data_IF_759125759118
#
_entry.id   IF_759125759118
#
_cell.length_a   1.000
_cell.length_b   1.000
_cell.length_c   1.000
_cell.angle_alpha   90.00
_cell.angle_beta   90.00
_cell.angle_gamma   90.00
#
_symmetry.space_group_name_H-M   'P 1'
#
loop_
_entity.id
_entity.type
_entity.pdbx_description
1 polymer ?
#
# COMPACT_ATOMS: atom_id res chain seq x y z
N UNK A 1 -14.19 -21.30 13.28
CA UNK A 1 -12.52 -20.82 12.06
C UNK A 1 -12.48 -19.45 12.57
N UNK A 2 -11.48 -18.76 12.74
CA UNK A 2 -11.12 -17.34 12.92
C UNK A 2 -11.82 -16.29 11.54
N UNK A 3 -10.88 -15.35 11.61
CA UNK A 3 -11.48 -14.41 10.70
C UNK A 3 -10.10 -14.01 9.93
N UNK A 4 -8.67 -14.48 11.06
CA UNK A 4 -7.37 -13.96 10.51
C UNK A 4 -6.71 -15.11 9.89
N UNK A 5 -5.71 -15.43 9.43
CA UNK A 5 -4.71 -15.81 8.85
C UNK A 5 -4.92 -16.34 7.19
N UNK A 6 -4.74 -17.54 7.04
CA UNK A 6 -4.59 -17.93 5.74
C UNK A 6 -6.21 -18.25 5.49
N UNK A 7 -6.95 -18.80 6.16
CA UNK A 7 -8.43 -18.62 5.62
C UNK A 7 -8.77 -17.64 5.60
N UNK A 8 -8.69 -16.46 6.01
CA UNK A 8 -9.02 -14.71 5.60
C UNK A 8 -8.43 -14.45 4.23
N UNK A 9 -7.15 -14.91 3.76
CA UNK A 9 -6.51 -14.51 2.81
C UNK A 9 -6.94 -15.55 1.64
N UNK A 10 -7.09 -17.05 2.13
CA UNK A 10 -8.27 -17.66 0.77
C UNK A 10 -9.65 -17.19 0.50
N UNK A 11 -10.26 -16.69 1.19
CA UNK A 11 -11.60 -16.05 0.94
C UNK A 11 -11.86 -14.50 0.26
N UNK A 12 -10.76 -14.30 1.04
CA UNK A 12 -10.17 -12.42 -0.09
C UNK A 12 -10.10 -13.63 -1.64
N UNK A 13 -9.08 -14.24 -2.09
CA UNK A 13 -8.86 -14.56 -3.00
C UNK A 13 -10.12 -15.22 -3.71
N UNK A 14 -11.04 -15.85 -3.16
CA UNK A 14 -11.65 -16.11 -3.48
C UNK A 14 -12.70 -15.52 -3.86
N UNK A 15 -13.03 -14.27 -3.02
CA UNK A 15 -14.17 -12.78 -3.20
C UNK A 15 -13.66 -12.44 -5.10
N UNK A 16 -12.36 -11.99 -4.66
CA UNK A 16 -11.56 -11.29 -5.75
C UNK A 16 -11.76 -12.15 -7.07
N UNK A 17 -11.50 -13.71 -7.15
CA UNK A 17 -11.62 -14.26 -8.48
C UNK A 17 -13.67 -14.29 -9.04
N UNK A 18 -14.07 -14.51 -8.12
CA UNK A 18 -15.82 -14.31 -8.40
C UNK A 18 -16.20 -12.44 -9.15
N UNK A 19 -15.28 -11.52 -8.51
CA UNK A 19 -15.50 -10.36 -9.34
C UNK A 19 -15.05 -10.32 -10.13
N UNK A 20 -13.82 -10.50 -10.54
CA UNK A 20 -13.47 -10.65 -12.01
C UNK A 20 -14.04 -11.70 -13.03
N UNK A 21 -14.54 -12.88 -12.28
CA UNK A 21 -15.55 -13.57 -13.17
C UNK A 21 -16.56 -12.90 -14.02
N UNK A 22 -17.34 -11.94 -12.49
CA UNK A 22 -18.58 -11.50 -13.29
C UNK A 22 -18.34 -10.31 -13.71
N UNK A 23 -17.22 -9.65 -13.70
CA UNK A 23 -17.12 -8.47 -14.83
C UNK A 23 -16.58 -8.80 -16.34
N UNK A 24 -15.85 -9.93 -16.23
CA UNK A 24 -15.53 -10.37 -17.56
C UNK A 24 -16.71 -11.43 -18.34
N UNK A 25 -17.62 -11.51 -17.57
CA UNK A 25 -18.85 -11.94 -17.57
C UNK A 25 -20.43 -10.94 -18.90
N UNK A 26 -19.93 -9.78 -17.63
CA UNK A 26 -20.45 -8.47 -18.03
C UNK A 26 -19.78 -8.02 -19.06
N UNK A 27 -18.61 -8.46 -19.42
CA UNK A 27 -18.05 -7.38 -20.71
C UNK A 27 -17.36 -6.23 -20.56
N UNK A 28 -17.24 -5.97 -19.27
CA UNK A 28 -16.60 -4.78 -18.82
C UNK A 28 -15.59 -4.87 -17.35
N UNK A 29 -14.31 -3.89 -17.52
CA UNK A 29 -13.60 -3.68 -16.36
C UNK A 29 -14.04 -3.46 -15.13
N UNK A 30 -13.61 -4.57 -13.90
CA UNK A 30 -13.78 -5.02 -12.95
C UNK A 30 -14.01 -2.94 -11.84
N UNK A 31 -13.32 -2.34 -12.30
CA UNK A 31 -13.39 -0.73 -11.47
C UNK A 31 -14.91 -0.19 -12.15
N UNK A 32 -15.59 -0.34 -13.33
CA UNK A 32 -16.58 -0.15 -14.27
C UNK A 32 -17.80 -0.62 -13.49
N UNK A 33 -17.20 -2.25 -13.20
CA UNK A 33 -18.29 -2.96 -12.04
C UNK A 33 -18.99 -2.39 -11.53
N UNK A 34 -18.00 -1.69 -10.48
CA UNK A 34 -17.60 -0.92 -8.85
C UNK A 34 -18.35 0.02 -8.94
N UNK A 35 -18.58 0.83 -9.74
CA UNK A 35 -19.39 1.98 -10.33
C UNK A 35 -18.00 2.83 -10.31
N UNK A 36 -16.51 2.45 -10.51
CA UNK A 36 -15.58 3.57 -10.61
C UNK A 36 -15.36 4.45 -12.27
N UNK A 37 -14.34 4.86 -12.37
CA UNK A 37 -14.08 5.37 -13.39
C UNK A 37 -12.55 5.97 -14.14
N UNK A 38 -11.96 5.25 -14.78
CA UNK A 38 -10.83 4.87 -15.52
C UNK A 38 -10.02 6.50 -15.48
N UNK A 39 -9.08 6.29 -14.30
CA UNK A 39 -8.51 7.50 -14.09
C UNK A 39 -7.08 7.00 -13.40
N UNK A 40 -5.75 8.34 -13.79
CA UNK A 40 -4.65 7.94 -13.23
C UNK A 40 -4.99 8.03 -11.86
N UNK A 41 -4.48 6.67 -11.75
CA UNK A 41 -4.03 6.60 -10.32
C UNK A 41 -2.57 7.55 -9.72
N UNK A 42 -2.56 8.36 -8.63
CA UNK A 42 -1.09 8.41 -8.42
C UNK A 42 -0.32 7.30 -7.75
N UNK A 43 0.73 7.05 -8.27
CA UNK A 43 1.50 5.68 -7.62
C UNK A 43 2.43 5.88 -7.19
N UNK A 44 3.52 5.02 -5.60
CA UNK A 44 4.65 5.24 -5.56
C UNK A 44 5.27 4.24 -6.07
N UNK A 45 6.75 4.18 -5.44
CA UNK A 45 7.73 3.04 -5.58
C UNK A 45 7.78 2.53 -4.26
N UNK A 46 7.62 1.37 -3.92
CA UNK A 46 7.64 0.54 -2.51
C UNK A 46 8.58 -0.48 -2.72
N UNK A 47 9.44 -1.16 -4.62
CA UNK A 47 10.81 -1.88 -4.86
C UNK A 47 11.61 -2.07 -3.80
N UNK A 48 12.41 -1.54 -2.85
CA UNK A 48 13.02 -1.38 -2.28
C UNK A 48 13.36 -0.20 -0.99
N UNK A 49 14.66 0.46 -0.62
CA UNK A 49 14.94 1.27 -0.02
C UNK A 49 14.78 0.28 1.65
N UNK A 50 15.22 -0.60 1.80
CA UNK A 50 15.16 -1.64 3.17
C UNK A 50 16.09 -0.73 3.87
N UNK A 51 16.22 -1.43 5.03
CA UNK A 51 17.12 -0.96 6.33
C UNK A 51 18.54 -1.50 5.52
N UNK A 52 19.65 -0.64 5.06
CA UNK A 52 20.61 -0.60 4.88
C UNK A 52 21.83 0.64 4.95
N UNK A 53 22.84 0.47 4.60
CA UNK A 53 23.47 1.82 4.94
C UNK A 53 23.34 3.25 4.25
N UNK A 54 23.27 4.22 4.87
CA UNK A 54 22.87 5.30 4.35
C UNK A 54 23.13 5.56 2.71
N UNK A 55 24.21 5.67 2.41
CA UNK A 55 24.62 5.66 1.06
C UNK A 55 24.50 4.82 -0.05
N UNK A 56 23.99 3.75 0.59
CA UNK A 56 23.30 2.71 -0.44
C UNK A 56 22.32 2.82 -0.58
N UNK A 57 21.24 3.40 0.00
CA UNK A 57 19.79 3.90 0.30
C UNK A 57 19.83 4.82 -0.58
N UNK A 58 20.87 6.02 -0.71
CA UNK A 58 20.70 6.91 -1.52
C UNK A 58 20.88 6.56 -3.34
N UNK A 59 21.27 5.71 -3.31
CA UNK A 59 22.21 4.63 -5.05
C UNK A 59 20.47 4.53 -5.36
N UNK A 60 19.82 3.62 -4.54
CA UNK A 60 19.06 2.68 -4.84
C UNK A 60 17.65 3.68 -5.41
N UNK A 61 17.49 4.75 -4.46
CA UNK A 61 16.54 5.87 -4.45
C UNK A 61 16.55 6.39 -5.61
N UNK A 62 17.78 6.85 -6.48
CA UNK A 62 17.82 7.38 -7.47
C UNK A 62 17.38 6.31 -8.50
N UNK A 63 17.70 5.14 -8.58
CA UNK A 63 17.22 4.00 -8.95
C UNK A 63 15.82 3.64 -9.32
N UNK A 64 15.15 3.67 -8.63
CA UNK A 64 13.64 3.92 -8.25
C UNK A 64 13.09 4.86 -8.77
N UNK A 65 13.63 6.07 -8.33
CA UNK A 65 13.17 6.94 -9.12
C UNK A 65 12.88 7.18 -10.05
N UNK A 66 14.26 6.59 -10.84
CA UNK A 66 14.12 7.20 -12.91
C UNK A 66 13.29 5.64 -12.88
N UNK A 67 12.79 4.68 -12.80
CA UNK A 67 11.91 3.73 -12.89
C UNK A 67 10.43 4.13 -13.83
N UNK A 68 9.98 3.21 -14.85
CA UNK A 68 8.77 3.19 -15.77
C UNK A 68 8.53 5.26 -16.16
N UNK A 69 10.01 6.07 -16.52
CA UNK A 69 9.67 7.15 -16.48
C UNK A 69 9.53 8.24 -15.75
N UNK A 70 10.20 7.65 -14.16
CA UNK A 70 9.94 8.72 -13.48
C UNK A 70 8.90 8.32 -12.18
N UNK A 71 9.30 8.57 -10.86
CA UNK A 71 8.37 8.16 -10.09
C UNK A 71 8.39 9.71 -9.27
N UNK A 72 6.96 10.39 -8.82
CA UNK A 72 7.01 11.31 -7.46
C UNK A 72 7.51 11.09 -6.57
N UNK A 73 7.54 9.73 -5.95
CA UNK A 73 7.00 9.17 -4.00
C UNK A 73 8.00 7.93 -4.20
N UNK A 74 8.54 7.51 -3.37
CA UNK A 74 9.08 6.47 -2.92
C UNK A 74 9.33 6.28 -1.39
N UNK A 75 8.93 5.14 -1.18
CA UNK A 75 8.88 4.51 0.35
C UNK A 75 10.44 4.12 1.35
N UNK A 76 11.06 4.69 2.12
CA UNK A 76 12.12 4.26 2.54
C UNK A 76 11.85 3.28 4.24
N UNK A 77 11.97 1.88 4.16
CA UNK A 77 12.02 1.17 5.20
C UNK A 77 12.65 1.56 6.68
N UNK A 78 12.00 2.12 7.43
CA UNK A 78 12.66 2.82 9.24
C UNK A 78 12.75 1.24 9.92
N UNK A 79 13.35 0.99 10.98
CA UNK A 79 13.73 -0.13 11.92
C UNK A 79 14.95 -0.01 12.48
N UNK A 80 15.92 0.87 12.20
CA UNK A 80 17.19 0.90 13.04
C UNK A 80 17.04 1.25 14.53
N UNK A 81 17.83 0.58 15.20
CA UNK A 81 18.13 0.21 16.47
C UNK A 81 18.21 1.71 16.95
N UNK A 82 18.62 2.72 16.57
CA UNK A 82 18.99 4.17 16.66
C UNK A 82 18.27 5.35 15.75
N UNK A 83 17.73 6.53 16.24
CA UNK A 83 16.85 7.25 15.40
C UNK A 83 18.24 8.32 14.85
N UNK A 84 19.56 7.78 15.02
CA UNK A 84 20.28 8.78 14.12
C UNK A 84 20.76 8.13 13.19
N UNK A 85 20.97 7.25 13.24
CA UNK A 85 20.67 6.22 11.52
C UNK A 85 19.23 6.71 10.63
N UNK A 86 18.25 6.27 11.22
CA UNK A 86 16.78 6.80 10.90
C UNK A 86 17.25 8.14 9.78
N UNK A 87 17.80 8.77 10.89
CA UNK A 87 17.65 10.15 10.19
C UNK A 87 18.85 10.19 8.94
N UNK A 88 20.19 10.00 9.63
CA UNK A 88 21.25 9.56 8.68
C UNK A 88 20.52 9.51 6.95
N UNK A 89 20.02 7.99 6.84
CA UNK A 89 19.42 7.39 5.89
C UNK A 89 18.25 8.21 5.31
N UNK A 90 17.38 9.01 5.63
CA UNK A 90 16.51 9.90 5.37
C UNK A 90 17.47 11.09 4.65
N UNK A 91 18.20 11.71 5.02
CA UNK A 91 19.29 12.46 4.99
C UNK A 91 20.13 12.32 3.26
N UNK A 92 20.24 11.25 3.25
CA UNK A 92 21.24 10.59 2.49
C UNK A 92 20.05 10.44 0.99
N UNK A 93 19.13 9.91 1.21
CA UNK A 93 17.86 9.72 0.13
C UNK A 93 17.65 11.06 -0.81
N UNK A 94 17.01 11.75 0.52
CA UNK A 94 16.55 13.35 0.31
C UNK A 94 17.68 14.50 -0.47
N UNK A 95 19.13 14.09 -0.22
CA UNK A 95 19.78 14.56 -0.97
C UNK A 95 20.20 14.16 -2.30
N UNK A 96 20.23 12.95 -2.63
CA UNK A 96 20.17 11.74 -3.80
C UNK A 96 18.79 12.33 -4.68
N UNK A 97 17.79 12.46 -4.36
CA UNK A 97 16.68 12.33 -5.14
C UNK A 97 16.18 13.44 -5.12
N UNK A 98 16.42 14.87 -4.24
CA UNK A 98 16.20 16.23 -4.43
C UNK A 98 14.38 16.03 -3.44
N UNK A 99 14.10 17.50 -3.67
CA UNK A 99 13.52 18.32 -2.77
C UNK A 99 11.76 18.06 -3.27
N UNK A 100 11.52 17.37 -4.39
CA UNK A 100 10.40 17.49 -5.29
C UNK A 100 9.89 15.85 -5.49
N UNK A 101 10.70 14.77 -4.72
CA UNK A 101 10.10 13.89 -5.00
C UNK A 101 9.66 13.32 -3.04
N UNK A 102 8.47 13.07 -3.54
CA UNK A 102 7.71 12.81 -1.58
C UNK A 102 8.24 11.60 -1.14
N UNK A 103 8.80 11.13 -0.23
CA UNK A 103 9.02 10.03 0.65
C UNK A 103 7.70 9.87 1.86
N UNK A 104 7.43 8.55 2.07
CA UNK A 104 7.15 8.25 3.09
C UNK A 104 8.06 7.39 3.72
N UNK A 105 7.22 6.81 5.24
CA UNK A 105 8.32 5.89 5.90
C UNK A 105 7.96 4.64 6.03
N UNK A 106 8.28 3.54 6.51
CA UNK A 106 7.48 2.34 7.46
C UNK A 106 8.42 1.51 8.25
N UNK A 107 7.96 1.46 9.05
CA UNK A 107 8.61 0.43 10.24
C UNK A 107 8.02 -0.44 10.21
N UNK A 108 7.18 -0.87 9.44
CA UNK A 108 6.27 -2.98 9.58
C UNK A 108 6.11 -3.07 10.80
N UNK A 109 5.62 -2.54 12.16
CA UNK A 109 5.23 -2.98 13.05
C UNK A 109 6.46 -2.74 13.89
N UNK A 110 7.83 -2.39 13.85
CA UNK A 110 8.69 -2.55 14.66
C UNK A 110 9.12 -1.49 15.63
N UNK A 111 8.36 -0.39 16.18
CA UNK A 111 8.48 0.33 17.09
C UNK A 111 8.02 -0.24 18.65
N UNK A 112 8.59 -0.29 18.99
CA UNK A 112 7.48 -0.93 20.91
C UNK A 112 7.32 0.77 21.63
N UNK A 113 5.79 0.38 21.43
CA UNK A 113 4.89 1.41 21.74
C UNK A 113 5.09 2.37 22.96
N UNK A 114 6.32 1.67 23.99
CA UNK A 114 6.74 2.91 24.63
C UNK A 114 7.80 3.89 24.27
N UNK A 115 8.29 3.21 23.34
CA UNK A 115 9.58 4.48 22.53
C UNK A 115 9.02 5.45 21.58
N UNK A 116 7.76 4.52 20.66
CA UNK A 116 7.20 4.60 19.24
C UNK A 116 7.09 6.79 19.53
N UNK A 117 6.61 7.02 20.04
CA UNK A 117 6.53 8.62 20.22
C UNK A 117 7.58 9.29 20.00
N UNK A 118 8.34 9.12 20.72
CA UNK A 118 9.71 9.86 20.93
C UNK A 118 10.77 9.17 19.56
N UNK A 119 10.97 8.20 19.10
CA UNK A 119 11.27 8.01 17.28
C UNK A 119 10.46 8.67 16.61
N UNK A 120 9.31 8.56 16.73
CA UNK A 120 8.41 9.04 15.65
C UNK A 120 8.65 10.87 15.20
N UNK A 121 8.92 10.97 16.82
CA UNK A 121 9.02 12.98 17.08
C UNK A 121 10.51 13.18 16.57
N UNK A 122 11.15 12.52 16.40
CA UNK A 122 12.44 13.22 16.33
C UNK A 122 12.47 13.01 14.17
N UNK A 123 12.02 12.26 13.93
CA UNK A 123 11.70 12.67 12.55
C UNK A 123 10.55 13.28 11.99
N UNK A 124 9.18 13.68 13.02
CA UNK A 124 8.33 14.39 12.00
C UNK A 124 8.45 15.52 11.27
N UNK A 125 9.80 16.23 11.65
CA UNK A 125 9.89 17.55 11.07
C UNK A 125 10.74 17.79 9.66
N UNK A 126 11.18 16.40 9.48
CA UNK A 126 11.89 15.63 8.07
C UNK A 126 11.29 15.91 6.78
N UNK A 127 9.64 16.34 6.79
CA UNK A 127 9.08 15.93 5.42
C UNK A 127 8.33 15.40 5.01
N UNK A 128 8.56 13.91 5.59
CA UNK A 128 7.64 13.09 5.09
C UNK A 128 6.26 12.80 5.02
N UNK A 129 5.74 12.33 3.78
CA UNK A 129 4.34 12.66 3.08
C UNK A 129 3.66 11.59 4.28
N UNK A 130 3.76 10.56 4.82
CA UNK A 130 3.61 9.72 6.25
C UNK A 130 4.22 8.53 6.38
N UNK A 131 4.42 8.10 8.13
CA UNK A 131 4.91 7.09 9.55
C UNK A 131 3.87 6.55 8.78
N UNK A 132 3.94 5.20 8.50
CA UNK A 132 3.42 3.89 7.82
C UNK A 132 3.85 2.58 9.34
N UNK A 133 2.78 1.97 9.80
CA UNK A 133 3.05 0.79 10.84
C UNK A 133 3.82 1.62 11.85
N UNK A 134 4.27 2.41 12.31
CA UNK A 134 5.37 2.25 13.65
C UNK A 134 4.89 1.33 14.79
N UNK A 135 4.05 0.93 15.15
CA UNK A 135 3.69 0.21 16.02
C UNK A 135 2.88 -1.05 15.97
N UNK A 136 2.77 -1.98 16.32
CA UNK A 136 1.60 -3.35 15.95
C UNK A 136 0.54 -3.05 15.94
N UNK A 137 -0.10 -3.66 14.47
CA UNK A 137 -1.11 -3.20 13.92
C UNK A 137 -2.20 -3.48 14.43
N UNK A 138 -2.41 -3.70 15.39
CA UNK A 138 -3.73 -3.86 16.18
C UNK A 138 -3.61 -3.30 17.77
N UNK A 139 -2.69 -1.93 18.09
CA UNK A 139 -2.25 -1.08 19.33
C UNK A 139 -3.10 0.42 18.87
N UNK A 140 -4.55 -0.10 18.66
CA UNK A 140 -4.81 1.37 17.97
C UNK A 140 -4.66 2.80 19.31
N UNK A 141 -4.41 2.23 20.04
CA UNK A 141 -4.08 3.38 21.61
C UNK A 141 -2.90 4.08 21.14
N UNK A 142 -1.93 3.58 20.77
CA UNK A 142 -0.57 4.05 20.65
C UNK A 142 -1.38 5.00 19.57
N UNK A 143 -1.52 4.43 18.11
CA UNK A 143 -1.39 4.84 16.63
C UNK A 143 -2.04 6.04 17.22
N UNK A 144 -3.26 5.94 17.74
CA UNK A 144 -4.25 7.68 17.50
C UNK A 144 -3.33 8.14 18.63
N UNK A 145 -2.87 8.17 19.47
CA UNK A 145 -2.19 8.77 20.18
C UNK A 145 -0.56 9.49 19.56
N UNK A 146 -0.30 8.55 18.67
CA UNK A 146 0.94 9.14 17.56
C UNK A 146 0.00 10.21 16.32
N UNK A 147 -0.95 9.75 15.72
CA UNK A 147 -1.57 10.53 14.85
C UNK A 147 -2.40 11.64 15.49
N UNK A 148 -2.33 12.25 17.09
CA UNK A 148 -2.84 13.74 17.69
C UNK A 148 -1.55 14.00 17.69
N UNK A 149 0.10 13.79 18.05
CA UNK A 149 1.20 14.11 18.67
C UNK A 149 2.02 14.67 17.63
N UNK A 150 1.85 14.01 16.23
CA UNK A 150 2.51 13.99 15.42
C UNK A 150 2.15 15.52 14.27
N UNK A 151 2.98 15.69 13.74
CA UNK A 151 2.23 16.67 12.07
C UNK A 151 2.23 15.71 11.11
N UNK A 152 3.34 14.58 11.08
CA UNK A 152 3.05 13.75 9.71
C UNK A 152 2.40 12.83 9.94
N UNK A 153 1.43 12.84 8.65
CA UNK A 153 -0.13 11.67 8.61
C UNK A 153 0.62 10.11 9.31
N UNK A 154 -0.47 9.62 9.94
CA UNK A 154 0.05 7.86 10.32
C UNK A 154 -0.85 7.24 9.50
N UNK A 155 -0.16 6.55 8.37
CA UNK A 155 -1.26 5.38 7.38
C UNK A 155 -0.43 3.73 7.96
N UNK A 156 -1.62 3.36 8.28
CA UNK A 156 -1.96 2.07 8.84
C UNK A 156 -2.77 1.31 7.87
N UNK A 157 -3.08 -0.09 7.51
CA UNK A 157 -3.92 -0.89 7.40
C UNK A 157 -3.89 -2.08 6.18
N UNK A 158 -2.24 -1.84 6.05
CA UNK A 158 -1.89 -3.77 4.99
C UNK A 158 -2.10 -4.97 6.41
N UNK A 159 -2.39 -4.46 7.49
CA UNK A 159 -2.56 -6.20 8.10
C UNK A 159 -4.03 -6.07 8.96
N UNK A 160 -5.09 -4.90 8.47
CA UNK A 160 -6.36 -5.52 8.44
C UNK A 160 -6.94 -6.99 8.15
N UNK A 161 -7.13 -8.04 9.05
CA UNK A 161 -8.17 -8.64 8.41
C UNK A 161 -9.41 -8.80 8.38
N UNK A 162 -10.28 -7.78 8.65
CA UNK A 162 -11.63 -7.44 7.84
C UNK A 162 -11.74 -6.01 7.83
N UNK A 163 -12.86 -5.61 7.13
CA UNK A 163 -13.35 -4.00 6.72
C UNK A 163 -13.75 -3.44 8.12
N UNK A 164 -14.15 -4.61 9.68
CA UNK A 164 -14.58 -4.09 10.58
C UNK A 164 -13.63 -3.57 11.71
N UNK A 165 -12.44 -4.09 11.38
CA UNK A 165 -10.99 -3.53 12.13
C UNK A 165 -10.53 -2.34 11.66
N UNK A 166 -10.50 -2.05 10.08
CA UNK A 166 -10.27 -1.05 9.42
C UNK A 166 -11.49 -0.20 9.94
N UNK A 167 -12.81 0.02 10.52
CA UNK A 167 -13.35 0.88 10.70
C UNK A 167 -13.61 0.65 11.97
N UNK A 168 -13.12 0.12 13.05
CA UNK A 168 -12.74 0.60 14.42
C UNK A 168 -11.56 1.66 14.56
N UNK A 169 -10.48 1.24 13.65
CA UNK A 169 -9.20 1.95 13.40
C UNK A 169 -9.76 3.49 12.94
N UNK A 170 -10.59 3.57 12.42
CA UNK A 170 -11.08 4.72 11.73
C UNK A 170 -11.78 5.89 12.58
N UNK A 171 -12.68 4.89 13.73
CA UNK A 171 -13.64 5.70 14.62
C UNK A 171 -12.72 5.97 15.78
N UNK A 172 -11.59 5.32 16.13
CA UNK A 172 -10.78 5.52 17.53
C UNK A 172 -9.60 6.69 16.76
N UNK A 173 -9.86 7.52 15.44
CA UNK A 173 -8.65 8.12 15.04
C UNK A 173 -7.05 7.53 15.26
N UNK A 174 -7.16 6.08 14.77
CA UNK A 174 -5.98 5.68 14.94
C UNK A 174 -4.79 6.05 13.47
N UNK A 175 -5.59 6.80 13.04
CA UNK A 175 -4.56 6.91 11.63
C UNK A 175 -5.23 8.21 10.74
N UNK A 176 -4.32 8.98 9.73
CA UNK A 176 -5.15 9.98 9.00
C UNK A 176 -4.97 9.36 7.38
N UNK A 177 -4.33 8.46 7.21
CA UNK A 177 -5.10 7.80 6.20
C UNK A 177 -4.74 6.12 5.91
N UNK A 178 -5.28 5.32 5.23
CA UNK A 178 -5.36 4.19 5.35
C UNK A 178 -4.57 3.03 3.91
N UNK A 179 -3.84 1.92 4.29
CA UNK A 179 -3.79 1.26 2.85
C UNK A 179 -4.26 0.02 3.12
N UNK A 180 -5.65 -0.90 3.00
CA UNK A 180 -5.52 -1.86 3.36
C UNK A 180 -5.36 -2.46 2.33
N UNK A 181 -4.46 -4.04 2.63
CA UNK A 181 -4.36 -5.38 1.67
C UNK A 181 -5.75 -6.03 0.94
N UNK A 182 -5.88 -6.20 0.00
CA UNK A 182 -7.44 -6.79 -0.93
C UNK A 182 -7.33 -8.41 -0.27
N UNK A 183 -5.69 -8.73 -0.04
CA UNK A 183 -5.72 -10.09 0.29
C UNK A 183 -6.00 -10.87 1.66
N UNK A 184 -6.25 -9.63 2.23
CA UNK A 184 -6.69 -9.49 4.16
C UNK A 184 -7.82 -8.73 4.33
N UNK A 185 -8.11 -7.96 3.48
CA UNK A 185 -9.30 -7.05 3.91
C UNK A 185 -10.75 -7.93 3.71
N UNK A 186 -10.76 -8.65 2.92
CA UNK A 186 -12.20 -9.49 2.49
C UNK A 186 -12.63 -9.64 1.28
N UNK A 187 -11.41 -9.35 0.29
CA UNK A 187 -11.50 -8.95 -1.31
C UNK A 187 -12.03 -7.47 -1.40
N UNK A 188 -12.74 -7.74 -3.16
CA UNK A 188 -13.33 -6.96 -3.28
C UNK A 188 -14.57 -6.29 -2.10
N UNK A 189 -15.39 -7.29 -2.23
CA UNK A 189 -16.34 -7.22 -0.91
C UNK A 189 -15.74 -6.34 0.52
N UNK A 190 -14.80 -6.93 1.12
CA UNK A 190 -14.36 -6.16 2.44
C UNK A 190 -13.80 -4.70 2.33
N UNK A 191 -12.92 -4.85 1.04
CA UNK A 191 -12.34 -3.22 0.49
C UNK A 191 -13.20 -1.93 0.07
N UNK A 192 -14.82 -2.52 -0.33
CA UNK A 192 -15.68 -1.75 -0.64
C UNK A 192 -16.73 -1.33 0.21
N UNK A 193 -16.61 -2.18 1.50
CA UNK A 193 -17.16 -1.85 2.20
C UNK A 193 -16.68 -0.69 3.52
N UNK A 194 -14.96 -0.99 3.30
CA UNK A 194 -14.63 -0.12 3.94
C UNK A 194 -14.16 1.16 3.41
N UNK A 195 -14.11 1.25 2.14
CA UNK A 195 -14.26 2.56 1.32
C UNK A 195 -15.90 3.73 1.52
N UNK A 196 -16.63 2.89 2.02
CA UNK A 196 -17.65 3.98 2.20
C UNK A 196 -17.37 4.12 3.53
N UNK A 197 -16.69 3.88 4.43
CA UNK A 197 -16.13 3.85 5.95
C UNK A 197 -15.48 4.72 6.11
N UNK A 198 -14.43 4.94 4.98
CA UNK A 198 -13.40 6.13 4.75
C UNK A 198 -14.15 7.38 3.55
N UNK A 199 -15.05 7.26 3.23
CA UNK A 199 -15.86 8.16 2.43
C UNK A 199 -16.44 9.03 3.57
N UNK A 200 -17.14 8.30 4.36
CA UNK A 200 -18.12 8.65 5.32
C UNK A 200 -17.03 9.73 6.80
N UNK A 201 -16.05 9.24 6.20
CA UNK A 201 -14.77 10.46 7.19
C UNK A 201 -14.03 10.94 6.61
N UNK A 202 -14.43 11.05 5.60
CA UNK A 202 -13.27 11.85 4.57
C UNK A 202 -11.71 11.29 4.75
N UNK A 203 -11.37 10.08 4.88
CA UNK A 203 -9.80 9.42 5.48
C UNK A 203 -9.82 8.86 3.77
N UNK A 204 -8.18 9.22 3.28
CA UNK A 204 -7.80 8.76 1.95
C UNK A 204 -7.22 7.31 2.44
N UNK A 205 -7.72 7.13 1.30
CA UNK A 205 -7.48 5.17 0.88
C UNK A 205 -6.08 5.37 -0.11
N UNK A 206 -5.46 4.94 0.29
CA UNK A 206 -4.24 3.83 -0.71
C UNK A 206 -4.32 2.51 -0.80
N UNK A 207 -3.98 1.90 -1.34
CA UNK A 207 -3.78 0.05 -1.57
C UNK A 207 -2.13 -0.44 -1.00
N UNK A 208 -2.40 -1.03 -0.65
CA UNK A 208 -1.20 -2.22 -0.13
C UNK A 208 -1.12 -2.92 -1.12
N UNK A 209 0.22 -3.59 -2.20
CA UNK A 209 0.69 -4.43 -3.08
C UNK A 209 -0.56 -5.07 -4.24
N UNK A 210 -0.13 -5.85 -4.83
CA UNK A 210 -0.93 -6.42 -6.13
C UNK A 210 -1.95 -5.41 -7.03
N UNK A 211 -0.83 -4.63 -7.65
CA UNK A 211 -1.03 -3.20 -8.63
C UNK A 211 -2.23 -3.74 -9.69
N UNK A 212 -1.98 -4.69 -10.23
CA UNK A 212 -2.98 -4.96 -11.35
C UNK A 212 -4.31 -5.16 -10.43
N UNK A 213 -4.44 -5.35 -9.71
CA UNK A 213 -5.88 -5.50 -9.16
C UNK A 213 -6.63 -4.40 -8.51
N UNK A 214 -5.25 -4.01 -7.52
CA UNK A 214 -5.37 -3.03 -6.20
C UNK A 214 -6.17 -1.45 -7.25
N UNK A 215 -5.64 -1.07 -8.35
CA UNK A 215 -5.67 0.02 -9.91
C UNK A 215 -7.10 -0.20 -9.76
N UNK A 216 -8.14 -1.32 -10.30
CA UNK A 216 -9.49 -1.60 -10.10
C UNK A 216 -9.87 -0.78 -8.90
N UNK A 217 -10.09 -1.42 -7.69
CA UNK A 217 -10.90 -1.15 -6.57
C UNK A 217 -10.45 0.58 -5.91
N UNK A 218 -8.83 1.06 -6.59
CA UNK A 218 -9.19 1.78 -6.26
C UNK A 218 -9.68 3.36 -6.80
N UNK A 219 -9.69 2.83 -7.84
CA UNK A 219 -10.41 3.58 -9.25
C UNK A 219 -11.90 4.18 -8.61
N UNK A 220 -12.29 2.85 -7.86
CA UNK A 220 -14.00 2.68 -7.25
C UNK A 220 -14.30 3.35 -6.40
N UNK A 221 -13.20 3.61 -5.54
CA UNK A 221 -12.77 4.34 -3.99
C UNK A 221 -12.94 6.03 -4.42
N UNK A 222 -14.02 6.42 -3.20
CA UNK A 222 -14.22 7.54 -3.22
C UNK A 222 -12.80 8.89 -2.62
N UNK A 223 -12.81 8.40 -1.78
CA UNK A 223 -11.60 9.04 -1.15
C UNK A 223 -10.00 8.29 -1.61
N UNK A 224 -9.61 7.81 -2.96
CA UNK A 224 -8.38 6.89 -3.04
C UNK A 224 -7.64 8.20 -3.12
N UNK A 225 -6.31 7.54 -2.59
CA UNK A 225 -5.22 8.13 -2.45
C UNK A 225 -3.88 7.86 -3.15
N UNK A 226 -2.87 6.87 -2.64
CA UNK A 226 -2.03 6.39 -3.32
C UNK A 226 -2.23 4.86 -3.97
N UNK A 227 -1.78 4.84 -4.77
CA UNK A 227 -1.63 3.26 -5.21
C UNK A 227 -0.14 2.78 -5.14
N UNK A 228 0.19 2.02 -4.28
CA UNK A 228 1.27 0.93 -4.00
C UNK A 228 1.92 -0.01 -4.77
N UNK A 229 3.03 0.63 -5.60
CA UNK A 229 3.75 -0.19 -6.87
C UNK A 229 4.93 -1.36 -5.96
N UNK A 230 4.66 -2.41 -6.35
CA UNK A 230 5.48 -3.15 -6.36
C UNK A 230 5.83 -4.35 -6.94
N UNK A 231 6.91 -4.67 -7.86
CA UNK A 231 6.61 -5.62 -8.75
C UNK A 231 7.09 -7.00 -8.49
N UNK A 232 6.38 -7.71 -7.04
CA UNK A 232 6.69 -8.70 -7.13
C UNK A 232 5.33 -9.61 -7.60
N UNK A 233 6.37 -10.83 -8.24
CA UNK A 233 5.23 -11.63 -9.41
C UNK A 233 4.65 -11.02 -10.31
N UNK A 234 5.28 -10.15 -11.17
CA UNK A 234 4.84 -9.40 -12.30
C UNK A 234 5.45 -10.27 -13.49
N UNK A 235 6.96 -10.95 -13.09
CA UNK A 235 7.08 -11.99 -14.13
C UNK A 235 5.93 -13.33 -14.25
N UNK A 236 5.32 -13.68 -13.41
CA UNK A 236 4.00 -14.33 -13.66
C UNK A 236 2.87 -14.17 -14.16
N UNK A 237 3.31 -13.03 -14.89
CA UNK A 237 1.68 -12.09 -15.37
C UNK A 237 2.41 -12.30 -17.10
N UNK A 238 1.08 -12.23 -18.04
CA UNK A 238 1.47 -12.13 -19.48
C UNK A 238 2.19 -10.44 -19.46
N UNK A 239 1.21 -10.08 -19.25
CA UNK A 239 1.30 -8.27 -19.41
C UNK A 239 0.94 -7.85 -17.78
N UNK A 240 1.61 -7.46 -17.30
CA UNK A 240 1.79 -6.73 -15.70
C UNK A 240 1.56 -5.25 -15.92
N UNK A 241 0.60 -4.76 -15.36
CA UNK A 241 0.33 -3.61 -15.07
C UNK A 241 1.50 -2.79 -14.39
N UNK A 242 2.17 -1.91 -15.64
CA UNK A 242 3.48 -0.86 -15.13
C UNK A 242 2.51 0.31 -14.91
N UNK A 243 3.47 1.36 -13.69
CA UNK A 243 3.34 2.27 -13.56
C UNK A 243 3.67 3.28 -15.47
N UNK A 244 3.24 4.71 -15.60
CA UNK A 244 3.63 5.43 -16.15
C UNK A 244 3.95 6.68 -15.82
N UNK A 245 5.21 7.09 -15.83
CA UNK A 245 5.61 8.62 -15.22
C UNK A 245 5.19 8.99 -13.54
N UNK A 246 4.95 7.80 -12.62
CA UNK A 246 4.04 8.01 -11.45
C UNK A 246 3.04 7.79 -11.37
N UNK A 247 2.82 7.48 -12.24
CA UNK A 247 0.52 7.19 -12.59
C UNK A 247 0.30 5.68 -12.94
N UNK A 248 -0.54 5.18 -12.36
CA UNK A 248 -1.08 3.97 -12.87
C UNK A 248 -2.57 3.75 -13.57
N UNK A 249 -3.13 3.21 -14.72
CA UNK A 249 -4.65 3.87 -14.64
C UNK A 249 -4.75 2.16 -14.90
N UNK A 250 -5.95 1.76 -14.32
CA UNK A 250 -6.38 0.29 -14.38
C UNK A 250 -7.33 -0.20 -15.93
N UNK A 251 -6.86 -1.38 -16.68
CA UNK A 251 -7.31 -1.93 -17.67
C UNK A 251 -8.45 -1.50 -18.10
N UNK A 252 -8.51 -1.64 -19.34
CA UNK A 252 -10.03 -1.12 -20.16
C UNK A 252 -10.53 -2.57 -20.67
N UNK A 253 -10.06 -3.44 -20.16
CA UNK A 253 -10.43 -5.15 -20.72
C UNK A 253 -11.13 -5.66 -19.98
N UNK A 254 -12.11 -6.00 -20.09
CA UNK A 254 -13.26 -6.72 -19.19
C UNK A 254 -12.41 -7.43 -18.10
N UNK A 255 -13.03 -7.55 -16.35
CA UNK A 255 -12.46 -8.07 -15.50
C UNK A 255 -11.36 -6.89 -14.78
N UNK A 256 -10.10 -7.80 -14.85
CA UNK A 256 -9.14 -7.06 -14.07
C UNK A 256 -7.75 -6.90 -15.17
N UNK A 257 -8.04 -7.85 -16.29
CA UNK A 257 -7.05 -8.15 -17.36
C UNK A 257 -6.09 -8.32 -17.22
N UNK A 258 -6.10 -8.95 -15.68
CA UNK A 258 -4.64 -10.03 -15.60
C UNK A 258 -4.98 -11.82 -15.80
N UNK A 259 -3.83 -12.04 -17.01
CA UNK A 259 -3.82 -13.41 -17.14
C UNK A 259 -2.48 -13.93 -16.93
N UNK A 260 -2.59 -15.11 -16.49
CA UNK A 260 -1.07 -16.20 -16.07
C UNK A 260 -0.33 -16.49 -17.10
N UNK A 261 0.96 -16.01 -17.08
CA UNK A 261 2.25 -16.97 -17.89
C UNK A 261 2.44 -18.36 -17.40
N UNK A 262 1.54 -18.86 -17.88
CA UNK A 262 1.65 -20.37 -17.47
C UNK A 262 2.99 -21.13 -17.73
N UNK A 263 3.43 -20.28 -18.65
CA UNK A 263 5.44 -20.82 -19.01
C UNK A 263 6.07 -20.51 -17.35
N UNK A 264 6.00 -19.42 -16.95
CA UNK A 264 6.44 -18.82 -15.50
C UNK A 264 5.97 -19.48 -14.67
N UNK A 265 4.46 -20.15 -14.01
CA UNK A 265 4.13 -20.10 -13.23
C UNK A 265 4.56 -22.16 -13.34
N UNK A 266 4.52 -22.83 -14.59
CA UNK A 266 4.69 -24.32 -14.54
C UNK A 266 6.03 -24.73 -13.51
N UNK A 267 7.28 -24.22 -13.30
CA UNK A 267 8.32 -24.49 -12.51
C UNK A 267 7.89 -24.64 -10.99
N UNK A 268 6.65 -23.20 -11.10
CA UNK A 268 6.36 -22.95 -9.42
C UNK A 268 5.25 -24.43 -8.57
N UNK A 269 4.62 -25.13 -9.96
CA UNK A 269 3.82 -26.15 -8.96
C UNK A 269 4.09 -27.13 -8.80
N UNK A 270 3.44 -27.45 -7.30
CA UNK A 270 4.26 -28.74 -6.73
C UNK A 270 3.96 -29.81 -7.41
N UNK A 271 4.96 -30.55 -7.67
CA UNK A 271 4.05 -31.93 -8.57
C UNK A 271 3.62 -32.78 -6.95
N UNK A 272 2.51 -32.88 -7.49
CA UNK A 272 1.34 -33.95 -6.54
C UNK A 272 1.78 -35.22 -6.27
#
# INVERSE_FOLDING_TARGET
MGHEGAAQMALSMFDMALHDALAREAGVPLYRLLGGTAVPLPTYNSCGLGIMEPQEAAREAKELVAEHGGFTHVKLRMGRDDTVGEIAAYKAVRSAIGPDILISCDFNQGLPATSALETCRAIDGLGLAWIEEPVAYDDYNTQARLATKLATPIQIGENWWSWRVGKAAIEMGACDCIMPDLLRIGGVTGWMRLALVAEARAVPFSSHLSPDYSAHVLAATPTKHWLEFMDWGQNLLVDPLLPVKGFTTPRETPGTGVDWNEKAIAPLLLQA
#
